data_IF_840669391396
#
_entry.id   IF_840669391396
#
_cell.length_a   1.000
_cell.length_b   1.000
_cell.length_c   1.000
_cell.angle_alpha   90.00
_cell.angle_beta   90.00
_cell.angle_gamma   90.00
#
_symmetry.space_group_name_H-M   'P 1'
#
loop_
_entity.id
_entity.type
_entity.pdbx_description
1 polymer ?
#
# COMPACT_ATOMS: atom_id res chain seq x y z
N UNK A 1 -6.33 26.81 10.44
CA UNK A 1 -5.35 26.33 11.85
C UNK A 1 -6.05 24.73 11.62
N UNK A 2 -7.48 24.57 11.99
CA UNK A 2 -8.03 23.41 11.97
C UNK A 2 -7.91 22.51 10.99
N UNK A 3 -7.74 22.96 9.64
CA UNK A 3 -7.47 22.13 8.69
C UNK A 3 -5.92 20.99 8.88
N UNK A 4 -4.61 21.65 9.05
CA UNK A 4 -3.92 21.53 9.15
C UNK A 4 -3.96 20.44 10.08
N UNK A 5 -4.37 20.94 11.42
CA UNK A 5 -4.51 20.08 12.56
C UNK A 5 -5.17 18.60 12.28
N UNK A 6 -6.11 18.55 11.95
CA UNK A 6 -6.94 17.56 11.26
C UNK A 6 -6.24 16.64 10.53
N UNK A 7 -5.12 17.05 9.50
CA UNK A 7 -4.27 16.29 8.72
C UNK A 7 -3.29 15.80 9.57
N UNK A 8 -2.51 16.07 10.24
CA UNK A 8 -1.98 15.54 11.47
C UNK A 8 -1.96 14.59 11.86
N UNK A 9 -3.27 15.38 12.85
CA UNK A 9 -4.09 13.86 13.66
C UNK A 9 -4.35 12.39 12.63
N UNK A 10 -5.13 12.75 11.03
CA UNK A 10 -5.19 11.92 10.63
C UNK A 10 -3.72 11.03 10.10
N UNK A 11 -3.11 11.59 9.76
CA UNK A 11 -1.81 10.68 9.51
C UNK A 11 -1.21 10.33 10.75
N UNK A 12 -1.08 10.96 11.77
CA UNK A 12 -0.52 10.52 12.93
C UNK A 12 -1.19 8.91 13.56
N UNK A 13 -3.01 8.97 13.64
CA UNK A 13 -3.65 7.93 13.85
C UNK A 13 -3.58 6.58 12.73
N UNK A 14 -3.29 7.05 11.21
CA UNK A 14 -2.65 6.52 10.42
C UNK A 14 -1.27 5.27 10.82
N UNK A 15 -0.39 6.35 11.04
CA UNK A 15 0.57 5.64 11.17
C UNK A 15 1.12 4.89 12.58
N UNK A 16 0.22 5.18 13.39
CA UNK A 16 0.37 4.68 14.74
C UNK A 16 -0.11 2.90 14.51
N UNK A 17 -1.42 3.21 13.57
CA UNK A 17 -2.29 1.30 13.81
C UNK A 17 -1.97 0.83 12.38
N UNK A 18 -1.32 1.68 11.19
CA UNK A 18 -0.94 0.69 9.83
C UNK A 18 0.42 0.43 10.05
N UNK A 19 1.37 1.09 10.99
CA UNK A 19 2.51 0.30 10.43
C UNK A 19 3.25 -0.73 11.58
N UNK A 20 3.84 -1.35 10.73
CA UNK A 20 4.01 -3.27 11.16
C UNK A 20 5.22 -2.83 12.66
N UNK A 21 5.69 -1.75 12.42
CA UNK A 21 7.22 -1.66 13.65
C UNK A 21 6.22 -0.89 15.09
N UNK A 22 5.12 -0.33 15.01
CA UNK A 22 4.25 0.31 15.86
C UNK A 22 3.59 -0.89 16.22
N UNK A 23 3.28 -1.90 17.15
CA UNK A 23 2.65 -2.45 18.02
C UNK A 23 1.47 -1.97 19.20
N UNK A 24 0.54 -1.79 18.39
CA UNK A 24 -0.66 -1.28 19.70
C UNK A 24 -1.18 -2.28 20.49
N UNK A 25 -1.27 -3.43 19.70
CA UNK A 25 -1.49 -4.48 20.96
C UNK A 25 -0.22 -5.41 21.78
N UNK A 26 -0.49 -5.21 23.07
CA UNK A 26 0.54 -5.59 23.84
C UNK A 26 -0.08 -6.81 24.42
N UNK A 27 -0.91 -7.79 23.92
CA UNK A 27 -1.37 -9.17 24.48
C UNK A 27 -0.59 -10.30 23.76
N UNK A 28 0.74 -9.79 22.97
CA UNK A 28 1.88 -10.44 23.05
C UNK A 28 2.92 -10.39 22.83
N UNK A 29 3.43 -9.32 24.11
CA UNK A 29 4.64 -9.62 24.47
C UNK A 29 5.53 -10.76 25.14
N UNK A 30 4.93 -11.67 25.41
CA UNK A 30 5.21 -13.01 25.82
C UNK A 30 6.10 -13.82 24.48
N UNK A 31 5.49 -13.67 23.15
CA UNK A 31 5.50 -14.27 22.14
C UNK A 31 6.60 -13.86 21.23
N UNK A 32 8.11 -13.97 20.98
CA UNK A 32 9.38 -13.53 20.69
C UNK A 32 9.10 -13.75 19.07
N UNK A 33 8.30 -14.70 18.84
CA UNK A 33 7.82 -15.03 16.62
C UNK A 33 6.84 -13.19 16.90
N UNK A 34 7.93 -13.01 15.41
CA UNK A 34 7.79 -12.24 14.78
C UNK A 34 6.66 -12.46 13.80
N UNK A 35 5.44 -13.32 14.17
CA UNK A 35 4.27 -13.15 13.07
C UNK A 35 4.02 -11.82 12.36
N UNK A 36 4.96 -11.48 11.38
CA UNK A 36 4.79 -9.94 11.34
C UNK A 36 4.68 -10.18 9.86
N UNK A 37 5.11 -11.11 8.76
CA UNK A 37 5.25 -11.35 7.83
C UNK A 37 4.20 -10.75 6.87
N UNK A 38 2.53 -11.38 7.48
CA UNK A 38 1.75 -11.25 6.73
C UNK A 38 0.88 -10.06 6.81
N UNK A 39 1.12 -9.05 7.74
CA UNK A 39 0.93 -7.18 8.49
C UNK A 39 1.96 -6.40 7.48
N UNK A 40 3.33 -7.01 7.25
CA UNK A 40 4.50 -6.22 6.38
C UNK A 40 3.63 -6.55 5.25
N UNK A 41 3.52 -7.83 4.43
CA UNK A 41 2.93 -7.67 2.81
C UNK A 41 1.98 -6.84 2.68
N UNK A 42 0.86 -6.97 3.98
CA UNK A 42 -0.04 -5.60 3.90
C UNK A 42 0.14 -4.65 3.68
N UNK A 43 1.26 -4.21 4.53
CA UNK A 43 1.60 -2.52 4.39
C UNK A 43 1.72 -2.60 3.22
N UNK A 44 3.05 -3.35 2.43
CA UNK A 44 4.39 -3.03 1.17
C UNK A 44 3.24 -2.64 -0.01
N UNK A 45 2.09 -4.07 -0.09
CA UNK A 45 1.48 -3.89 -1.24
C UNK A 45 0.08 -3.25 -1.04
N UNK A 46 0.23 -1.61 -1.19
CA UNK A 46 -0.64 -1.10 -0.71
C UNK A 46 -1.53 -1.07 -2.30
N UNK A 47 -2.87 -0.98 -2.07
CA UNK A 47 -4.59 -1.35 -2.87
C UNK A 47 -4.06 -0.57 -4.41
N UNK A 48 -2.67 0.33 -4.54
CA UNK A 48 -2.79 1.01 -5.90
C UNK A 48 -1.38 0.43 -6.70
N UNK A 49 -0.70 -0.24 -5.52
CA UNK A 49 0.48 -1.01 -6.24
C UNK A 49 -0.28 -2.24 -6.48
N UNK A 50 -0.84 -3.02 -6.13
CA UNK A 50 -1.29 -4.16 -7.09
C UNK A 50 -2.77 -3.59 -7.86
N UNK A 51 -2.59 -2.31 -8.19
CA UNK A 51 -4.04 -2.13 -9.42
C UNK A 51 -2.61 -1.54 -10.33
N UNK A 52 -1.55 -0.72 -10.09
CA UNK A 52 -0.72 -1.00 -11.04
C UNK A 52 0.09 -2.42 -11.44
N UNK A 53 0.05 -2.86 -10.91
CA UNK A 53 0.87 -4.50 -10.63
C UNK A 53 -0.19 -5.00 -12.39
N UNK A 54 -1.88 -4.68 -11.66
CA UNK A 54 -2.18 -5.58 -13.16
C UNK A 54 -2.73 -5.04 -14.51
N UNK A 55 -1.79 -3.52 -14.14
CA UNK A 55 -2.01 -2.61 -15.63
C UNK A 55 -0.40 -3.00 -16.10
N UNK A 56 -0.22 -3.96 -17.07
CA UNK A 56 0.79 -3.70 -18.32
C UNK A 56 1.26 -2.04 -18.07
N UNK A 57 2.44 -2.19 -17.52
CA UNK A 57 2.80 -0.80 -18.19
C UNK A 57 3.01 0.09 -19.42
N UNK A 58 2.54 0.57 -20.05
CA UNK A 58 2.25 1.12 -21.19
C UNK A 58 3.25 2.25 -21.60
N UNK A 59 4.16 1.74 -21.86
CA UNK A 59 5.32 2.92 -22.12
C UNK A 59 4.72 4.21 -22.61
N UNK A 60 3.57 3.80 -23.72
CA UNK A 60 3.13 4.81 -24.54
C UNK A 60 1.55 4.39 -24.67
N UNK A 61 0.75 5.02 -24.17
CA UNK A 61 -1.14 4.25 -23.94
C UNK A 61 -1.31 4.66 -25.44
N UNK A 62 -1.12 5.76 -26.44
CA UNK A 62 -1.07 6.13 -27.65
C UNK A 62 -1.02 4.91 -28.84
N UNK A 63 -0.05 4.26 -28.71
CA UNK A 63 0.60 3.28 -29.73
C UNK A 63 -0.20 1.71 -29.45
N UNK A 64 -0.35 1.23 -28.26
CA UNK A 64 -0.65 0.13 -28.32
C UNK A 64 -1.99 -0.38 -29.36
N UNK A 65 -2.91 0.72 -29.31
CA UNK A 65 -4.32 0.27 -30.24
C UNK A 65 -3.42 0.36 -31.74
N UNK A 66 -2.66 0.45 -31.93
CA UNK A 66 -2.26 0.81 -33.22
C UNK A 66 -1.49 -0.57 -33.52
N UNK A 67 -0.63 -1.55 -32.82
CA UNK A 67 0.07 -2.78 -32.76
C UNK A 67 -0.73 -4.03 -32.42
N UNK A 68 -1.91 -3.93 -32.30
CA UNK A 68 -2.73 -5.05 -32.71
C UNK A 68 -3.57 -5.13 -33.56
N UNK A 69 -3.48 -4.09 -33.98
CA UNK A 69 -4.60 -4.23 -35.52
C UNK A 69 -3.69 -4.49 -36.71
N UNK A 70 -2.54 -4.54 -37.01
CA UNK A 70 -1.70 -5.00 -37.99
C UNK A 70 -1.86 -6.46 -38.01
N UNK A 71 -2.41 -7.59 -37.64
CA UNK A 71 -2.05 -9.01 -37.36
C UNK A 71 -3.33 -9.33 -38.00
N UNK A 72 -4.32 -8.88 -39.05
CA UNK A 72 -5.38 -9.64 -39.74
C UNK A 72 -4.55 -9.31 -41.13
#
# INVERSE_FOLDING_TARGET
MTFVTGMCVFQLTRNMILNPDVRINKARRSTAILDNAEEGEKYSQHGFRKFLYRHRPAVLPSFEGLSTDNDK
#
